data_IF_988004230558
#
_entry.id   IF_988004230558
#
_cell.length_a   1.000
_cell.length_b   1.000
_cell.length_c   1.000
_cell.angle_alpha   90.00
_cell.angle_beta   90.00
_cell.angle_gamma   90.00
#
_symmetry.space_group_name_H-M   'P 1'
#
loop_
_entity.id
_entity.type
_entity.pdbx_description
1 polymer ?
#
# COMPACT_ATOMS: atom_id res chain seq x y z
N UNK A 1 6.04 20.69 -1.37
CA UNK A 1 4.13 20.19 -1.77
C UNK A 1 4.62 19.47 -3.27
N UNK A 2 4.79 18.31 -3.54
CA UNK A 2 4.74 18.43 -4.62
C UNK A 2 4.05 18.82 -6.15
N UNK A 3 2.67 18.88 -5.24
CA UNK A 3 1.61 19.69 -6.58
C UNK A 3 1.63 21.02 -6.44
N UNK A 4 2.90 22.17 -5.89
CA UNK A 4 2.60 23.16 -5.24
C UNK A 4 3.39 24.32 -6.35
N UNK A 5 4.67 23.15 -7.20
CA UNK A 5 4.71 24.03 -8.38
C UNK A 5 4.51 23.61 -10.03
N UNK A 6 3.41 22.45 -9.67
CA UNK A 6 2.34 22.06 -11.04
C UNK A 6 1.31 23.08 -11.49
N UNK A 7 1.40 23.99 -12.28
CA UNK A 7 0.50 24.89 -12.62
C UNK A 7 -0.11 24.54 -14.00
N UNK A 8 0.22 23.53 -14.52
CA UNK A 8 -0.50 23.17 -15.92
C UNK A 8 -0.93 21.79 -15.90
N UNK A 9 -1.49 21.43 -16.32
CA UNK A 9 -2.26 19.85 -16.96
C UNK A 9 -1.21 19.01 -17.84
N UNK A 10 0.06 18.97 -17.33
CA UNK A 10 1.09 18.38 -17.90
C UNK A 10 1.78 17.14 -17.23
N UNK A 11 2.73 16.12 -17.75
CA UNK A 11 3.56 15.35 -16.84
C UNK A 11 4.27 15.53 -16.12
N UNK A 12 4.12 15.05 -15.36
CA UNK A 12 5.79 15.13 -14.19
C UNK A 12 6.79 15.14 -14.85
N UNK A 13 8.01 15.53 -14.21
CA UNK A 13 9.24 14.96 -14.47
C UNK A 13 8.74 13.56 -13.82
N UNK A 14 10.82 12.93 -14.11
CA UNK A 14 10.23 11.34 -14.02
C UNK A 14 10.62 11.39 -12.52
N UNK A 15 11.55 12.12 -12.21
CA UNK A 15 12.38 12.23 -10.51
C UNK A 15 11.65 12.30 -9.67
N UNK A 16 10.68 13.55 -9.85
CA UNK A 16 9.39 13.94 -9.26
C UNK A 16 8.54 12.89 -9.15
N UNK A 17 7.85 12.57 -10.03
CA UNK A 17 6.97 11.19 -9.75
C UNK A 17 7.42 10.02 -8.90
N UNK A 18 8.93 9.46 -8.95
CA UNK A 18 9.54 8.98 -8.15
C UNK A 18 9.36 9.07 -7.46
N UNK A 19 9.91 10.31 -6.62
CA UNK A 19 9.98 10.78 -5.03
C UNK A 19 8.58 10.77 -4.23
N UNK A 20 7.25 11.55 -5.26
CA UNK A 20 5.90 11.38 -4.72
C UNK A 20 5.42 9.89 -4.50
N UNK A 21 5.66 8.87 -5.02
CA UNK A 21 5.36 7.71 -5.34
C UNK A 21 5.87 7.14 -3.86
N UNK A 22 7.26 7.06 -3.64
CA UNK A 22 7.89 6.68 -2.70
C UNK A 22 7.52 7.29 -1.26
N UNK A 23 7.34 8.34 -1.24
CA UNK A 23 6.84 9.50 -0.28
C UNK A 23 5.13 9.25 0.12
N UNK A 24 4.44 8.72 -0.46
CA UNK A 24 2.89 8.39 -0.54
C UNK A 24 2.69 6.80 -0.06
N UNK A 25 3.95 5.82 -1.05
CA UNK A 25 4.49 4.65 0.07
C UNK A 25 4.19 4.71 1.47
N UNK A 26 5.45 5.60 1.70
CA UNK A 26 5.55 5.90 3.59
C UNK A 26 4.43 5.79 3.97
N UNK A 27 3.46 7.45 3.49
CA UNK A 27 2.35 7.29 4.58
C UNK A 27 1.36 6.56 4.58
N UNK A 28 1.30 5.34 2.98
CA UNK A 28 0.18 4.30 3.55
C UNK A 28 0.68 3.58 3.89
N UNK A 29 2.56 2.86 4.20
CA UNK A 29 2.22 1.62 4.77
C UNK A 29 1.84 1.07 5.89
N UNK A 30 1.47 2.48 7.01
CA UNK A 30 0.60 1.52 8.04
C UNK A 30 -0.90 0.93 7.51
N UNK A 31 -1.14 1.14 6.68
CA UNK A 31 -2.52 0.52 5.81
C UNK A 31 -2.53 -0.91 5.74
N UNK A 32 -1.06 -1.17 5.18
CA UNK A 32 -0.17 -2.60 4.96
C UNK A 32 -1.15 -3.83 6.28
N UNK A 33 -1.10 -3.29 7.55
CA UNK A 33 -0.85 -3.55 8.94
C UNK A 33 -2.23 -3.54 9.74
N UNK A 34 -3.57 -2.55 8.95
CA UNK A 34 -4.29 -2.39 9.87
C UNK A 34 -5.14 -3.75 9.25
N UNK A 35 -5.22 -4.75 10.38
CA UNK A 35 -5.83 -5.93 10.05
C UNK A 35 -6.99 -6.34 11.04
N UNK A 36 -7.89 -7.05 10.33
CA UNK A 36 -9.22 -7.07 11.32
C UNK A 36 -8.92 -9.06 11.85
N UNK A 37 -9.18 -9.20 13.18
CA UNK A 37 -9.00 -10.42 14.00
C UNK A 37 -9.98 -10.75 13.77
N UNK A 38 -10.33 -11.82 12.49
CA UNK A 38 -11.63 -12.67 12.07
C UNK A 38 -11.33 -14.48 12.34
N UNK A 39 -12.27 -15.44 12.94
CA UNK A 39 -11.79 -16.40 12.54
C UNK A 39 -12.23 -17.41 11.38
N UNK A 40 -10.92 -18.10 11.14
CA UNK A 40 -10.81 -18.96 10.26
C UNK A 40 -10.52 -20.63 10.52
N UNK A 41 -11.04 -21.28 9.69
CA UNK A 41 -10.94 -22.39 9.83
C UNK A 41 -9.46 -22.92 8.72
N UNK A 42 -8.61 -23.73 9.28
CA UNK A 42 -7.28 -24.11 7.77
C UNK A 42 -7.44 -25.47 7.71
N UNK A 43 -7.16 -26.11 7.30
CA UNK A 43 -7.10 -27.51 6.77
C UNK A 43 -5.41 -27.93 6.39
N UNK A 44 -4.73 -29.00 7.13
CA UNK A 44 -3.80 -29.20 7.04
C UNK A 44 -3.39 -30.41 5.65
N UNK A 45 -2.36 -30.79 5.31
CA UNK A 45 -2.16 -31.63 4.01
C UNK A 45 -2.27 -33.03 4.48
N UNK A 46 -2.15 -33.25 5.49
CA UNK A 46 -3.17 -34.38 6.03
C UNK A 46 -4.61 -34.63 6.40
N UNK A 47 -5.73 -33.65 6.03
CA UNK A 47 -6.77 -33.50 5.93
C UNK A 47 -7.22 -33.35 7.52
N UNK A 48 -6.82 -32.67 8.41
CA UNK A 48 -6.75 -32.59 9.38
C UNK A 48 -7.34 -30.91 9.69
N UNK A 49 -8.83 -30.53 10.36
CA UNK A 49 -8.30 -29.13 10.83
C UNK A 49 -8.48 -28.83 11.49
N UNK A 50 -8.43 -27.37 11.84
CA UNK A 50 -7.67 -25.96 12.89
C UNK A 50 -8.53 -25.36 13.02
N UNK A 51 -9.27 -25.29 13.98
CA UNK A 51 -10.10 -24.16 14.66
C UNK A 51 -9.01 -22.30 13.94
#
# INVERSE_FOLDING_TARGET
SVFGEQWRLEPMSAERKARWRKEVDWLLSVTDHVVEFVPSQQKAKDGSCME
#
